data_IF_811619490743
#
_entry.id   IF_811619490743
#
_cell.length_a   1.000
_cell.length_b   1.000
_cell.length_c   1.000
_cell.angle_alpha   90.00
_cell.angle_beta   90.00
_cell.angle_gamma   90.00
#
_symmetry.space_group_name_H-M   'P 1'
#
loop_
_entity.id
_entity.type
_entity.pdbx_description
1 polymer ?
#
# COMPACT_ATOMS: atom_id res chain seq x y z
N UNK A 1 -64.16 -11.35 -82.02
CA UNK A 1 -62.75 -11.13 -82.97
C UNK A 1 -62.54 -9.88 -82.47
N UNK A 2 -61.29 -9.46 -82.54
CA UNK A 2 -60.13 -8.00 -81.99
C UNK A 2 -59.73 -8.77 -80.78
N UNK A 3 -58.66 -9.34 -80.46
CA UNK A 3 -57.20 -8.99 -80.70
C UNK A 3 -56.49 -8.90 -79.46
N UNK A 4 -55.80 -9.70 -79.18
CA UNK A 4 -54.51 -9.32 -77.92
C UNK A 4 -53.54 -8.57 -78.86
N UNK A 5 -53.44 -7.56 -77.95
CA UNK A 5 -52.26 -6.91 -78.06
C UNK A 5 -51.55 -6.84 -76.67
N UNK A 6 -50.16 -7.90 -77.08
CA UNK A 6 -49.17 -8.19 -76.58
C UNK A 6 -47.84 -6.83 -76.78
N UNK A 7 -47.75 -6.10 -75.61
CA UNK A 7 -46.77 -5.29 -75.82
C UNK A 7 -45.59 -5.79 -75.45
N UNK A 8 -44.48 -6.48 -76.21
CA UNK A 8 -43.07 -6.59 -76.04
C UNK A 8 -42.59 -5.72 -74.81
N UNK A 9 -42.62 -6.25 -73.63
CA UNK A 9 -41.43 -6.11 -72.27
C UNK A 9 -40.11 -6.42 -72.92
N UNK A 10 -39.74 -5.78 -73.51
CA UNK A 10 -37.93 -5.54 -74.07
C UNK A 10 -37.20 -6.08 -73.05
N UNK A 11 -36.45 -6.88 -72.83
CA UNK A 11 -35.92 -7.29 -72.02
C UNK A 11 -34.45 -6.36 -71.94
N UNK A 12 -34.27 -4.98 -71.41
CA UNK A 12 -33.15 -4.21 -71.27
C UNK A 12 -32.59 -4.71 -69.89
N UNK A 13 -32.40 -6.12 -69.51
CA UNK A 13 -31.45 -6.41 -68.33
C UNK A 13 -29.91 -6.96 -68.52
N UNK A 14 -29.64 -6.41 -69.77
CA UNK A 14 -28.29 -7.08 -70.59
C UNK A 14 -26.66 -6.34 -70.29
N UNK A 15 -27.49 -4.73 -70.46
CA UNK A 15 -26.57 -3.68 -70.09
C UNK A 15 -26.45 -3.37 -68.70
N UNK A 16 -26.69 -3.83 -67.62
CA UNK A 16 -25.67 -4.09 -66.47
C UNK A 16 -24.32 -4.03 -66.67
N UNK A 17 -23.59 -3.21 -67.69
CA UNK A 17 -22.65 -2.51 -67.63
C UNK A 17 -21.67 -2.17 -66.23
N UNK A 18 -21.82 -3.25 -65.24
CA UNK A 18 -21.25 -2.72 -63.85
C UNK A 18 -19.45 -2.61 -63.80
N UNK A 19 -19.35 -1.52 -64.41
CA UNK A 19 -18.59 -0.62 -64.30
C UNK A 19 -17.48 -1.14 -63.17
N UNK A 20 -16.04 -1.45 -64.05
CA UNK A 20 -14.59 -1.55 -63.30
C UNK A 20 -14.70 -0.40 -62.00
N UNK A 21 -14.90 0.26 -62.21
CA UNK A 21 -15.02 1.36 -61.28
C UNK A 21 -15.79 1.27 -59.69
N UNK A 22 -16.72 0.55 -59.71
CA UNK A 22 -17.51 -0.36 -58.67
C UNK A 22 -16.45 -0.86 -57.89
N UNK A 23 -15.72 -2.06 -58.82
CA UNK A 23 -15.05 -2.70 -58.15
C UNK A 23 -13.82 -1.79 -57.37
N UNK A 24 -12.98 -0.95 -58.16
CA UNK A 24 -12.07 -0.08 -57.62
C UNK A 24 -12.58 0.92 -56.20
N UNK A 25 -13.76 1.01 -56.85
CA UNK A 25 -14.47 1.66 -55.31
C UNK A 25 -14.23 0.95 -54.10
N UNK A 26 -14.55 -0.41 -53.92
CA UNK A 26 -14.84 -1.41 -53.05
C UNK A 26 -13.20 -1.85 -52.71
N UNK A 27 -12.48 -1.48 -53.35
CA UNK A 27 -10.97 -2.05 -53.15
C UNK A 27 -10.72 -0.61 -51.89
N UNK A 28 -10.72 0.36 -52.92
CA UNK A 28 -10.16 1.89 -52.13
C UNK A 28 -10.71 2.15 -50.87
N UNK A 29 -11.92 1.75 -50.60
CA UNK A 29 -12.56 1.65 -49.29
C UNK A 29 -12.24 0.57 -48.44
N UNK A 30 -11.81 -0.48 -49.09
CA UNK A 30 -11.35 -1.78 -48.33
C UNK A 30 -9.85 -1.19 -47.64
N UNK A 31 -9.24 -0.85 -48.64
CA UNK A 31 -7.58 0.60 -48.10
C UNK A 31 -7.76 1.23 -46.95
N UNK A 32 -8.63 2.03 -47.34
CA UNK A 32 -9.00 3.09 -46.64
C UNK A 32 -9.40 2.16 -45.28
N UNK A 33 -10.42 1.23 -44.74
CA UNK A 33 -10.37 0.98 -43.62
C UNK A 33 -9.21 0.31 -43.44
N UNK A 34 -8.55 -0.11 -43.60
CA UNK A 34 -7.24 -1.09 -43.46
C UNK A 34 -6.60 0.30 -42.83
N UNK A 35 -6.32 1.04 -43.07
CA UNK A 35 -5.42 2.31 -42.74
C UNK A 35 -6.31 3.10 -41.57
N UNK A 36 -6.81 3.62 -41.70
CA UNK A 36 -7.77 3.84 -40.37
C UNK A 36 -7.85 2.91 -39.33
N UNK A 37 -7.66 2.02 -39.67
CA UNK A 37 -7.89 0.40 -38.43
C UNK A 37 -6.66 1.12 -37.84
N UNK A 38 -5.30 0.78 -38.88
CA UNK A 38 -4.17 0.36 -38.38
C UNK A 38 -3.64 1.70 -36.92
N UNK A 39 -3.71 2.78 -37.90
CA UNK A 39 -4.11 4.17 -37.31
C UNK A 39 -4.78 4.37 -35.70
N UNK A 40 -5.89 3.86 -35.44
CA UNK A 40 -6.57 3.85 -34.46
C UNK A 40 -6.33 1.89 -33.53
N UNK A 41 -5.85 1.50 -33.97
CA UNK A 41 -5.64 0.49 -33.18
C UNK A 41 -3.95 0.87 -32.65
N UNK A 42 -3.08 1.18 -33.08
CA UNK A 42 -1.63 1.80 -33.51
C UNK A 42 -1.99 3.05 -31.71
N UNK A 43 -2.70 3.71 -32.14
CA UNK A 43 -3.25 4.69 -30.86
C UNK A 43 -3.64 4.05 -29.31
N UNK A 44 -4.26 3.00 -30.21
CA UNK A 44 -4.90 2.21 -28.70
C UNK A 44 -3.72 1.40 -27.77
N UNK A 45 -2.85 1.09 -28.57
CA UNK A 45 -2.00 0.20 -28.39
C UNK A 45 -1.17 0.94 -27.41
N UNK A 46 -0.67 2.51 -27.82
CA UNK A 46 0.56 2.79 -27.06
C UNK A 46 -0.05 3.45 -25.66
N UNK A 47 -1.39 3.91 -26.23
CA UNK A 47 -2.30 4.84 -25.01
C UNK A 47 -2.09 3.80 -24.03
N UNK A 48 -3.24 2.29 -24.14
CA UNK A 48 -3.57 2.08 -22.77
C UNK A 48 -2.33 0.95 -22.46
N UNK A 49 -1.36 0.86 -22.61
CA UNK A 49 -0.19 -0.66 -22.83
C UNK A 49 -0.95 -2.00 -22.67
N UNK A 50 -2.35 -2.25 -23.32
CA UNK A 50 -2.83 -3.51 -23.68
C UNK A 50 -2.12 -4.56 -24.00
N UNK A 51 -2.08 -5.63 -23.39
CA UNK A 51 -1.78 -6.83 -23.97
C UNK A 51 -1.76 -7.38 -25.10
N UNK A 52 -0.94 -7.76 -26.11
CA UNK A 52 -0.74 -8.06 -27.48
C UNK A 52 -2.09 -8.85 -27.88
N UNK A 53 -2.44 -10.18 -27.09
CA UNK A 53 -3.38 -11.04 -27.22
C UNK A 53 -4.96 -9.54 -27.56
N UNK A 54 -5.21 -9.08 -26.46
CA UNK A 54 -6.76 -7.70 -26.55
C UNK A 54 -6.10 -7.09 -27.93
N UNK A 55 -5.08 -6.25 -28.23
CA UNK A 55 -4.94 -5.92 -29.41
C UNK A 55 -5.21 -6.49 -30.70
N UNK A 56 -4.74 -8.15 -30.78
CA UNK A 56 -5.50 -8.57 -32.12
C UNK A 56 -6.97 -8.71 -32.00
N UNK A 57 -7.91 -8.73 -31.16
CA UNK A 57 -9.04 -8.55 -31.25
C UNK A 57 -9.88 -7.24 -30.95
N UNK A 58 -9.43 -6.38 -30.80
CA UNK A 58 -9.61 -5.07 -30.92
C UNK A 58 -9.74 -4.38 -32.48
N UNK A 59 -8.47 -5.01 -33.11
CA UNK A 59 -7.88 -4.64 -34.23
C UNK A 59 -8.87 -5.22 -35.36
N UNK A 60 -9.05 -6.70 -35.09
CA UNK A 60 -10.33 -7.72 -35.81
C UNK A 60 -11.49 -6.98 -35.99
N UNK A 61 -11.80 -6.53 -34.63
CA UNK A 61 -13.41 -5.77 -34.38
C UNK A 61 -13.39 -4.50 -35.12
N UNK A 62 -12.25 -3.85 -34.86
CA UNK A 62 -12.61 -2.45 -35.22
C UNK A 62 -12.34 -2.53 -36.80
N UNK A 63 -11.51 -3.15 -37.05
CA UNK A 63 -11.42 -3.18 -38.68
C UNK A 63 -12.94 -3.80 -39.41
N UNK A 64 -13.16 -4.71 -39.24
CA UNK A 64 -14.77 -5.46 -39.04
C UNK A 64 -15.94 -4.10 -39.27
N UNK A 65 -15.86 -3.36 -38.19
CA UNK A 65 -16.64 -2.19 -38.12
C UNK A 65 -16.61 -1.40 -39.39
N UNK A 66 -15.40 -1.19 -39.67
CA UNK A 66 -14.95 0.58 -40.23
C UNK A 66 -15.47 -0.51 -42.04
N UNK A 67 -15.31 -1.58 -41.70
CA UNK A 67 -15.51 -2.38 -43.62
C UNK A 67 -17.07 -1.97 -43.45
N UNK A 68 -17.70 -2.88 -42.99
CA UNK A 68 -19.05 -2.84 -42.94
C UNK A 68 -20.10 -1.96 -42.91
N UNK A 69 -19.43 -0.29 -42.10
CA UNK A 69 -19.64 1.01 -42.23
C UNK A 69 -19.32 1.51 -43.68
N UNK A 70 -18.39 1.51 -44.14
CA UNK A 70 -17.79 1.95 -45.36
C UNK A 70 -18.83 1.17 -46.56
N UNK A 71 -19.29 -0.20 -46.56
CA UNK A 71 -20.14 -1.04 -47.48
C UNK A 71 -21.11 -0.11 -47.06
N UNK A 72 -21.54 -0.02 -45.94
CA UNK A 72 -22.84 0.22 -46.28
C UNK A 72 -23.39 1.89 -46.48
N UNK A 73 -22.39 3.07 -46.66
CA UNK A 73 -22.24 3.93 -47.20
C UNK A 73 -22.17 4.17 -48.35
N UNK A 74 -21.24 3.00 -49.32
CA UNK A 74 -21.29 2.76 -50.35
C UNK A 74 -22.36 2.54 -51.35
N UNK A 75 -23.07 2.11 -50.44
CA UNK A 75 -24.45 1.18 -50.97
C UNK A 75 -25.60 2.09 -50.90
N UNK A 76 -25.27 3.07 -50.39
CA UNK A 76 -26.68 4.13 -50.24
C UNK A 76 -26.25 5.55 -50.57
N UNK A 77 -25.34 5.65 -51.52
CA UNK A 77 -24.60 6.46 -52.56
C UNK A 77 -25.04 6.62 -53.88
N UNK A 78 -26.05 5.28 -54.08
CA UNK A 78 -26.58 5.04 -55.59
C UNK A 78 -27.83 5.95 -55.69
N UNK A 79 -28.11 6.68 -54.60
CA UNK A 79 -29.45 7.37 -54.80
C UNK A 79 -29.32 9.15 -54.60
N UNK A 80 -28.84 9.66 -54.27
CA UNK A 80 -28.85 10.86 -54.32
C UNK A 80 -27.67 11.71 -55.30
N UNK A 81 -28.27 12.68 -56.15
CA UNK A 81 -27.68 13.46 -56.86
C UNK A 81 -27.69 15.10 -56.10
N UNK A 82 -26.71 15.17 -55.24
CA UNK A 82 -26.45 16.30 -54.38
C UNK A 82 -24.86 16.25 -54.86
N UNK A 83 -24.18 17.43 -54.17
CA UNK A 83 -22.85 17.55 -53.78
C UNK A 83 -22.60 16.62 -53.13
N UNK A 84 -21.19 15.87 -52.65
CA UNK A 84 -20.43 14.76 -52.20
C UNK A 84 -20.60 15.91 -50.77
N UNK A 85 -22.05 15.65 -49.57
CA UNK A 85 -21.77 15.53 -48.50
C UNK A 85 -21.38 14.28 -47.85
N UNK A 86 -20.07 13.84 -46.94
CA UNK A 86 -20.16 13.28 -46.05
C UNK A 86 -21.22 12.73 -45.33
N UNK A 87 -21.74 10.76 -46.03
CA UNK A 87 -22.96 10.54 -45.16
C UNK A 87 -23.02 10.54 -44.22
N UNK A 88 -24.44 10.49 -43.03
CA UNK A 88 -24.33 10.87 -41.88
C UNK A 88 -23.73 9.86 -40.83
N UNK A 89 -23.74 8.20 -41.57
CA UNK A 89 -23.23 7.32 -40.80
C UNK A 89 -22.07 7.50 -40.73
N UNK A 90 -20.82 7.88 -41.80
CA UNK A 90 -19.24 7.98 -41.71
C UNK A 90 -19.49 9.23 -40.74
N UNK A 91 -19.95 10.01 -40.35
CA UNK A 91 -20.10 11.14 -39.52
C UNK A 91 -19.92 10.95 -38.20
N UNK A 92 -20.66 10.24 -37.79
CA UNK A 92 -21.08 9.20 -36.37
C UNK A 92 -20.08 8.45 -36.15
N UNK A 93 -19.46 7.28 -37.21
CA UNK A 93 -18.32 6.30 -36.75
C UNK A 93 -17.28 7.45 -37.07
N UNK A 94 -16.68 8.86 -37.65
CA UNK A 94 -15.39 8.90 -37.26
C UNK A 94 -15.42 10.16 -36.09
N UNK A 95 -16.86 10.60 -35.82
CA UNK A 95 -17.03 11.21 -34.51
C UNK A 95 -16.16 9.91 -33.02
N UNK A 96 -17.06 8.68 -32.71
CA UNK A 96 -16.62 7.60 -32.27
C UNK A 96 -15.25 6.87 -32.47
N UNK A 97 -14.59 7.05 -33.33
CA UNK A 97 -13.16 6.59 -33.80
C UNK A 97 -11.99 8.17 -33.01
N UNK A 98 -12.96 9.23 -33.83
CA UNK A 98 -11.82 10.63 -33.23
C UNK A 98 -12.26 10.29 -31.25
N UNK A 99 -13.04 9.92 -30.60
CA UNK A 99 -12.93 10.02 -29.56
C UNK A 99 -12.40 8.92 -28.70
N UNK A 100 -11.95 7.46 -29.41
CA UNK A 100 -11.32 6.58 -28.76
C UNK A 100 -9.70 7.20 -28.81
N UNK A 101 -9.39 7.61 -29.99
CA UNK A 101 -7.85 8.09 -30.26
C UNK A 101 -7.73 9.12 -28.73
N UNK A 102 -8.41 9.91 -29.19
CA UNK A 102 -8.47 11.61 -27.97
C UNK A 102 -8.31 10.70 -26.34
N UNK A 103 -9.07 9.48 -26.50
CA UNK A 103 -8.86 8.90 -25.09
C UNK A 103 -8.02 8.26 -24.59
N UNK A 104 -6.99 7.38 -26.20
CA UNK A 104 -6.03 6.85 -26.24
C UNK A 104 -4.36 7.82 -26.01
N UNK A 105 -4.70 8.79 -26.53
CA UNK A 105 -3.73 10.07 -26.38
C UNK A 105 -3.95 10.68 -25.13
N UNK A 106 -4.94 10.96 -24.35
CA UNK A 106 -5.33 11.19 -22.84
C UNK A 106 -4.57 10.17 -21.95
N UNK A 107 -4.72 9.12 -22.22
CA UNK A 107 -3.59 7.68 -21.27
C UNK A 107 -2.00 7.93 -21.71
N UNK A 108 -1.91 8.34 -22.80
CA UNK A 108 -0.40 8.69 -23.13
C UNK A 108 0.26 10.08 -22.65
N UNK A 109 -0.49 11.06 -22.65
CA UNK A 109 -0.31 12.04 -22.02
C UNK A 109 -0.65 11.48 -20.69
N UNK A 110 -1.09 11.84 -19.59
CA UNK A 110 -1.62 11.77 -18.42
C UNK A 110 -1.50 10.34 -17.43
N UNK A 111 -0.86 9.59 -18.55
CA UNK A 111 -0.51 7.79 -17.93
C UNK A 111 0.80 8.20 -16.33
N UNK A 112 1.48 8.77 -16.56
CA UNK A 112 2.82 8.81 -15.65
C UNK A 112 1.96 9.74 -14.81
N UNK A 113 0.65 10.43 -14.56
CA UNK A 113 0.10 11.10 -13.63
C UNK A 113 -1.15 10.48 -12.77
N UNK A 114 -1.73 9.35 -13.66
CA UNK A 114 -2.39 8.44 -13.03
C UNK A 114 -1.16 7.41 -12.15
N UNK A 115 -0.47 6.67 -13.02
CA UNK A 115 0.72 5.85 -12.43
C UNK A 115 0.91 6.70 -10.87
N UNK A 116 1.18 7.97 -11.18
CA UNK A 116 1.74 8.99 -9.83
C UNK A 116 1.24 8.83 -8.67
N UNK A 117 -0.68 9.08 -8.89
CA UNK A 117 -1.67 9.08 -8.19
C UNK A 117 -1.62 7.67 -7.63
N UNK A 118 -2.08 6.57 -8.31
CA UNK A 118 -1.91 5.29 -8.22
C UNK A 118 -0.89 4.62 -6.94
N UNK A 119 0.44 4.85 -7.35
CA UNK A 119 1.65 4.07 -6.69
C UNK A 119 2.38 5.42 -6.20
N UNK A 120 1.56 6.39 -5.21
CA UNK A 120 2.35 7.23 -4.70
C UNK A 120 2.77 7.00 -3.93
N UNK A 121 4.58 7.45 -4.20
CA UNK A 121 5.77 6.84 -3.51
C UNK A 121 6.05 7.29 -2.07
N UNK A 122 5.14 8.01 -1.71
CA UNK A 122 4.99 8.36 0.23
C UNK A 122 5.20 6.80 0.61
N UNK A 123 6.42 6.63 1.52
CA UNK A 123 6.97 5.33 1.88
C UNK A 123 5.78 4.56 3.24
N UNK A 124 4.90 3.75 2.61
CA UNK A 124 3.90 3.64 3.45
C UNK A 124 3.50 4.21 4.89
N UNK A 125 3.25 5.68 4.61
CA UNK A 125 3.92 6.19 6.24
C UNK A 125 3.19 5.57 7.41
N UNK A 126 1.80 5.45 6.97
CA UNK A 126 1.06 4.83 7.44
C UNK A 126 1.64 3.29 8.07
N UNK A 127 1.86 2.09 6.94
CA UNK A 127 2.92 0.97 7.91
C UNK A 127 3.97 1.11 8.48
N UNK A 128 4.88 2.28 8.02
CA UNK A 128 6.14 2.61 9.18
C UNK A 128 5.48 3.02 10.29
N UNK A 129 4.98 3.85 10.36
CA UNK A 129 4.41 4.52 11.99
C UNK A 129 3.66 3.52 12.57
N UNK A 130 2.61 2.47 11.69
CA UNK A 130 2.25 1.20 12.74
C UNK A 130 3.01 0.25 12.77
N UNK A 131 4.66 0.40 12.22
CA UNK A 131 5.54 -0.56 12.72
C UNK A 131 6.19 0.09 13.77
N UNK A 132 6.76 1.47 14.23
CA UNK A 132 6.78 1.92 14.92
C UNK A 132 6.43 1.93 16.33
N UNK A 133 4.67 1.75 15.92
CA UNK A 133 3.69 2.39 17.34
C UNK A 133 4.40 0.54 17.90
N UNK A 134 3.93 -1.01 16.66
CA UNK A 134 3.49 -1.89 17.25
C UNK A 134 5.47 -2.44 18.04
N UNK A 135 6.13 -2.04 17.51
CA UNK A 135 7.64 -2.23 18.34
C UNK A 135 7.67 -1.39 19.71
N UNK A 136 7.24 -0.16 19.52
CA UNK A 136 7.44 0.59 20.93
C UNK A 136 6.07 -0.26 22.14
N UNK A 137 4.90 -0.41 21.48
CA UNK A 137 4.04 -1.33 22.42
C UNK A 137 4.33 -2.74 22.60
N UNK A 138 5.12 -3.31 22.13
CA UNK A 138 6.09 -4.79 22.27
C UNK A 138 6.69 -4.40 23.74
N UNK A 139 7.42 -2.98 23.79
CA UNK A 139 8.76 -2.73 24.35
C UNK A 139 8.18 -2.41 26.13
N UNK A 140 6.70 -1.84 25.93
CA UNK A 140 6.58 -1.05 27.03
C UNK A 140 5.26 -2.31 28.03
N UNK A 141 5.06 -3.23 26.92
CA UNK A 141 4.29 -4.70 27.40
C UNK A 141 5.59 -4.93 28.34
N UNK A 142 6.48 -5.62 27.85
CA UNK A 142 7.45 -6.09 28.56
C UNK A 142 7.62 -5.51 29.83
N UNK A 143 7.98 -4.66 29.91
CA UNK A 143 8.33 -3.73 31.50
C UNK A 143 7.02 -3.68 31.80
N UNK A 144 5.88 -3.82 31.81
CA UNK A 144 4.34 -3.60 32.53
C UNK A 144 4.66 -5.32 32.93
N UNK A 145 4.77 -6.41 32.72
CA UNK A 145 4.55 -7.72 32.69
C UNK A 145 5.99 -8.46 33.52
N UNK A 146 6.63 -7.32 33.81
CA UNK A 146 7.81 -7.40 34.67
C UNK A 146 7.66 -8.37 35.96
N UNK A 147 7.84 -9.33 36.35
CA UNK A 147 7.27 -9.61 37.88
C UNK A 147 7.87 -8.68 38.95
N UNK A 148 7.09 -8.08 40.12
CA UNK A 148 7.47 -7.56 41.22
C UNK A 148 7.69 -8.17 42.10
N UNK A 149 9.00 -8.23 42.85
CA UNK A 149 9.28 -8.94 44.22
C UNK A 149 9.25 -8.08 45.34
N UNK A 150 9.17 -8.56 46.15
CA UNK A 150 8.99 -7.69 47.39
C UNK A 150 10.12 -7.64 48.15
N UNK A 151 10.40 -6.31 48.94
CA UNK A 151 11.91 -6.21 48.71
C UNK A 151 12.53 -6.80 50.03
N UNK A 152 11.57 -7.53 50.74
CA UNK A 152 12.19 -8.82 52.08
C UNK A 152 12.14 -10.14 51.34
N UNK A 153 11.87 -9.90 50.61
CA UNK A 153 12.10 -11.67 49.06
C UNK A 153 13.57 -11.35 48.28
N UNK A 154 14.11 -10.02 48.65
CA UNK A 154 14.89 -10.49 47.43
C UNK A 154 16.37 -11.41 48.18
N UNK A 155 16.90 -12.25 47.31
CA UNK A 155 17.76 -13.12 47.61
C UNK A 155 18.55 -12.98 48.55
N UNK A 156 19.19 -11.39 48.45
CA UNK A 156 20.42 -10.93 49.49
C UNK A 156 20.09 -10.44 50.49
N UNK A 157 19.12 -10.15 50.58
CA UNK A 157 18.46 -10.07 51.87
C UNK A 157 18.30 -11.02 53.05
N UNK A 158 17.28 -11.83 51.99
CA UNK A 158 17.24 -13.72 52.71
C UNK A 158 18.43 -14.68 53.20
N UNK A 159 19.65 -13.93 52.05
CA UNK A 159 20.83 -14.99 52.56
C UNK A 159 21.69 -13.95 53.71
N UNK A 160 21.36 -12.94 53.84
CA UNK A 160 22.27 -11.61 54.92
C UNK A 160 21.39 -11.94 56.13
N UNK A 161 19.83 -12.40 55.90
CA UNK A 161 19.21 -12.36 57.05
C UNK A 161 19.30 -13.48 57.91
N UNK A 162 19.01 -14.82 56.78
CA UNK A 162 20.03 -16.15 57.74
C UNK A 162 21.59 -15.79 58.12
N UNK A 163 22.88 -14.79 57.78
CA UNK A 163 23.73 -15.05 58.11
C UNK A 163 24.05 -13.96 59.55
N UNK A 164 23.00 -13.42 59.92
CA UNK A 164 22.70 -12.39 61.01
C UNK A 164 22.39 -13.42 62.10
N UNK A 165 21.00 -14.71 61.61
CA UNK A 165 20.54 -14.77 62.70
C UNK A 165 21.63 -16.58 62.99
N UNK A 166 22.28 -17.07 61.98
CA UNK A 166 23.65 -17.67 62.50
C UNK A 166 24.55 -16.86 63.13
N UNK A 167 25.03 -15.89 63.04
CA UNK A 167 26.37 -15.72 63.90
C UNK A 167 25.53 -14.83 65.02
N UNK A 168 24.80 -14.27 65.11
CA UNK A 168 23.93 -14.02 66.38
C UNK A 168 23.47 -14.91 66.98
N UNK A 169 23.28 -16.27 67.05
CA UNK A 169 23.39 -17.81 67.81
C UNK A 169 24.72 -17.78 68.37
N UNK A 170 25.91 -17.98 67.42
CA UNK A 170 27.13 -18.34 67.86
C UNK A 170 27.80 -17.12 68.87
N UNK A 171 27.34 -15.37 68.97
CA UNK A 171 27.95 -14.65 69.60
C UNK A 171 26.72 -14.40 70.95
N UNK A 172 25.71 -15.20 71.31
CA UNK A 172 25.00 -15.54 72.50
C UNK A 172 25.55 -17.07 73.32
N UNK A 173 26.03 -17.96 72.37
CA UNK A 173 27.15 -18.91 72.87
C UNK A 173 28.39 -18.78 73.40
N UNK A 174 28.56 -17.67 72.58
CA UNK A 174 30.12 -17.21 72.79
C UNK A 174 30.12 -16.22 74.27
N UNK A 175 29.05 -16.09 74.58
CA UNK A 175 28.43 -14.88 75.68
C UNK A 175 28.16 -15.99 76.65
N UNK A 176 27.38 -16.82 76.30
CA UNK A 176 27.38 -17.58 77.70
C UNK A 176 28.27 -18.21 77.96
N UNK A 177 29.40 -19.15 76.92
CA UNK A 177 30.89 -19.22 77.33
C UNK A 177 31.71 -18.68 78.18
N UNK A 178 31.71 -17.16 78.13
CA UNK A 178 32.41 -16.17 78.49
C UNK A 178 32.34 -16.65 80.08
N UNK A 179 30.62 -16.31 80.36
CA UNK A 179 29.99 -15.82 81.23
C UNK A 179 30.28 -17.72 82.34
N UNK A 180 30.15 -18.28 81.63
CA UNK A 180 30.51 -19.48 82.89
C UNK A 180 32.05 -19.88 83.18
N UNK A 181 32.81 -19.32 82.21
CA UNK A 181 34.69 -19.25 82.75
C UNK A 181 34.67 -18.31 83.71
N UNK A 182 33.96 -17.24 83.86
CA UNK A 182 34.15 -16.14 84.20
C UNK A 182 33.17 -16.79 86.11
N UNK A 183 32.85 -17.38 86.15
CA UNK A 183 31.96 -18.01 87.42
C UNK A 183 32.74 -18.94 87.68
N UNK A 184 33.39 -20.10 87.10
CA UNK A 184 34.16 -20.73 87.15
C UNK A 184 33.55 -22.66 87.15
N UNK A 185 32.45 -22.18 86.42
CA UNK A 185 31.45 -22.93 86.43
C UNK A 185 31.73 -24.64 85.42
N UNK A 186 32.72 -23.76 83.68
CA UNK A 186 33.21 -24.39 82.93
C UNK A 186 34.50 -24.48 82.90
N UNK A 187 35.22 -25.32 81.72
CA UNK A 187 36.59 -24.98 81.41
C UNK A 187 37.52 -24.81 82.81
N UNK A 188 37.91 -23.69 82.42
CA UNK A 188 39.30 -24.21 83.67
C UNK A 188 39.00 -24.36 85.14
N UNK A 189 37.57 -23.73 85.33
CA UNK A 189 36.96 -24.13 86.73
C UNK A 189 37.67 -22.95 87.76
N UNK A 190 38.17 -22.10 87.48
CA UNK A 190 38.96 -20.68 88.03
C UNK A 190 37.77 -19.98 88.06
N UNK A 191 37.29 -19.31 89.28
CA UNK A 191 36.80 -17.97 88.96
C UNK A 191 37.81 -16.88 88.77
N UNK A 192 36.63 -15.49 87.90
CA UNK A 192 37.54 -14.35 87.87
C UNK A 192 37.60 -14.26 86.71
N UNK A 193 38.64 -13.28 85.94
CA UNK A 193 39.30 -12.41 84.86
C UNK A 193 40.46 -12.88 84.24
N UNK A 194 40.40 -14.42 84.49
CA UNK A 194 42.11 -14.93 84.11
C UNK A 194 42.22 -14.66 82.64
N UNK A 195 43.24 -15.30 82.06
CA UNK A 195 43.28 -15.54 80.86
C UNK A 195 42.60 -16.09 79.46
N UNK A 196 41.95 -17.36 80.44
CA UNK A 196 41.19 -18.38 79.39
C UNK A 196 39.84 -17.85 79.53
N UNK A 197 39.60 -16.49 80.52
CA UNK A 197 38.63 -15.98 80.39
C UNK A 197 38.58 -14.51 79.10
N UNK A 198 39.62 -13.90 79.32
CA UNK A 198 39.64 -12.94 78.60
C UNK A 198 39.90 -13.09 77.38
N UNK A 199 40.00 -14.64 76.74
CA UNK A 199 40.52 -15.52 75.58
C UNK A 199 38.83 -15.39 74.96
N UNK A 200 37.63 -16.04 75.78
CA UNK A 200 36.39 -15.68 75.70
C UNK A 200 35.68 -14.64 75.63
N UNK A 201 36.36 -13.64 75.84
CA UNK A 201 36.03 -12.17 75.46
C UNK A 201 35.98 -11.62 74.46
N UNK A 202 37.27 -11.79 74.41
CA UNK A 202 37.96 -11.75 72.62
C UNK A 202 37.05 -12.37 71.58
N UNK A 203 36.62 -13.75 71.75
CA UNK A 203 35.70 -14.43 70.76
C UNK A 203 34.52 -13.95 70.39
N UNK A 204 34.06 -13.19 71.46
CA UNK A 204 32.96 -12.72 71.98
C UNK A 204 32.81 -11.31 71.27
N UNK A 205 33.60 -10.75 71.70
CA UNK A 205 33.67 -9.19 70.59
C UNK A 205 34.10 -9.36 69.38
N UNK A 206 34.73 -10.35 68.65
CA UNK A 206 34.89 -10.69 67.86
C UNK A 206 33.46 -10.84 66.60
N UNK A 207 32.80 -11.96 67.39
CA UNK A 207 31.11 -12.10 67.05
C UNK A 207 30.40 -10.81 66.93
N UNK A 208 29.98 -10.17 67.75
CA UNK A 208 29.27 -8.83 68.05
C UNK A 208 29.96 -7.92 67.17
N UNK A 209 31.50 -7.48 66.77
CA UNK A 209 31.45 -6.94 65.69
C UNK A 209 31.21 -7.41 64.16
N UNK A 210 31.17 -8.66 64.26
CA UNK A 210 30.30 -9.20 62.39
C UNK A 210 28.87 -9.44 63.24
N UNK A 211 28.26 -9.72 64.05
CA UNK A 211 26.92 -9.58 64.28
C UNK A 211 26.37 -7.46 63.44
N UNK A 212 27.25 -6.57 64.47
CA UNK A 212 27.23 -5.50 63.65
C UNK A 212 27.09 -5.28 62.34
N UNK A 213 28.72 -6.01 62.05
CA UNK A 213 28.81 -5.74 60.35
C UNK A 213 27.82 -6.24 59.11
N UNK A 214 27.24 -7.46 59.74
CA UNK A 214 26.21 -7.96 59.26
C UNK A 214 24.78 -7.40 59.22
N UNK A 215 24.36 -6.84 60.00
CA UNK A 215 23.03 -5.83 60.27
C UNK A 215 23.47 -4.63 59.59
N UNK A 216 24.68 -4.35 59.45
CA UNK A 216 24.84 -2.78 58.47
C UNK A 216 24.56 -3.13 56.73
N UNK A 217 25.01 -4.10 56.51
CA UNK A 217 25.13 -4.99 55.14
C UNK A 217 23.76 -5.18 55.21
N UNK A 218 22.96 -5.73 55.62
CA UNK A 218 21.15 -6.41 55.64
C UNK A 218 20.55 -4.76 55.28
N UNK A 219 21.39 -3.72 56.30
CA UNK A 219 20.31 -2.95 56.07
C UNK A 219 20.32 -1.84 54.74
N UNK A 220 22.12 -1.69 54.18
CA UNK A 220 21.90 -1.64 52.87
C UNK A 220 21.39 -2.33 51.55
N UNK A 221 21.05 -3.88 51.96
CA UNK A 221 20.71 -4.50 50.98
C UNK A 221 19.07 -4.10 51.04
N UNK A 222 18.41 -3.97 52.11
CA UNK A 222 17.03 -3.52 52.34
C UNK A 222 16.98 -2.05 51.74
N UNK A 223 17.67 -1.25 51.82
CA UNK A 223 17.84 -0.12 50.76
C UNK A 223 17.49 -0.22 49.69
N UNK A 224 18.64 -0.77 49.06
CA UNK A 224 18.99 -1.22 47.72
C UNK A 224 17.51 -2.05 46.95
N UNK A 225 17.07 -3.18 47.90
CA UNK A 225 15.91 -3.96 47.01
C UNK A 225 14.14 -3.24 47.23
N UNK A 226 14.24 -2.49 48.23
CA UNK A 226 13.22 -0.93 48.16
C UNK A 226 13.54 0.02 46.92
N UNK A 227 14.57 0.21 46.68
CA UNK A 227 14.92 1.45 45.78
C UNK A 227 14.81 0.80 44.11
N UNK A 228 14.87 -0.59 43.98
CA UNK A 228 14.72 -1.29 43.11
C UNK A 228 13.66 -1.74 42.62
N UNK A 229 12.90 -2.17 44.02
CA UNK A 229 10.84 -1.64 43.82
C UNK A 229 10.48 -0.81 42.91
N UNK A 230 10.50 0.15 43.87
CA UNK A 230 10.49 2.28 43.58
C UNK A 230 10.59 2.26 42.25
N UNK A 231 11.50 1.86 41.69
CA UNK A 231 12.27 2.05 40.32
C UNK A 231 11.43 1.24 39.55
N UNK A 232 11.24 0.10 39.66
CA UNK A 232 10.18 -0.48 38.83
C UNK A 232 8.74 -0.45 38.98
N UNK A 233 8.26 0.53 40.14
CA UNK A 233 6.93 0.20 40.18
C UNK A 233 6.33 1.44 39.25
N UNK A 234 8.25 2.78 39.08
CA UNK A 234 7.49 3.91 38.28
C UNK A 234 7.94 3.51 37.44
N UNK A 235 8.51 2.53 36.98
CA UNK A 235 8.61 2.25 35.27
C UNK A 235 7.37 1.96 34.64
N UNK A 236 7.05 0.68 35.39
CA UNK A 236 5.41 0.57 35.25
C UNK A 236 4.28 1.56 35.18
N UNK A 237 4.82 2.51 35.70
CA UNK A 237 3.71 3.62 35.68
C UNK A 237 3.89 4.52 34.60
N UNK A 238 4.59 4.61 34.33
CA UNK A 238 5.48 5.66 32.88
C UNK A 238 4.87 4.49 31.59
N UNK A 239 5.15 2.86 31.38
CA UNK A 239 4.99 1.80 30.59
C UNK A 239 3.14 2.39 30.69
N UNK A 240 2.62 2.08 31.38
CA UNK A 240 1.37 2.49 31.35
C UNK A 240 0.78 3.29 30.48
N UNK A 241 0.73 4.74 31.18
CA UNK A 241 1.07 6.14 30.63
C UNK A 241 1.19 6.32 28.99
N UNK A 242 2.73 5.40 28.84
CA UNK A 242 2.72 5.52 27.19
C UNK A 242 1.68 4.76 26.46
N UNK A 243 1.51 3.06 26.58
CA UNK A 243 0.51 2.34 26.07
C UNK A 243 -0.49 3.16 25.91
N UNK A 244 -1.31 3.76 26.93
CA UNK A 244 -2.52 4.40 26.79
C UNK A 244 -2.35 5.95 25.80
N UNK A 245 -0.78 6.30 25.34
CA UNK A 245 -0.99 7.01 24.48
C UNK A 245 -0.20 6.60 22.86
N UNK A 246 0.37 5.45 23.19
CA UNK A 246 0.50 4.59 21.62
C UNK A 246 -1.02 4.13 21.06
N UNK A 247 -1.88 4.18 21.91
CA UNK A 247 -3.49 3.28 21.83
C UNK A 247 -4.37 5.12 21.19
N UNK A 248 -3.91 6.06 21.87
CA UNK A 248 -4.30 7.28 21.53
C UNK A 248 -3.81 7.73 19.69
N UNK A 249 -2.10 7.86 19.63
CA UNK A 249 -1.63 7.50 17.98
C UNK A 249 -2.15 6.62 17.49
N UNK A 250 -2.83 5.63 17.65
CA UNK A 250 -2.53 4.53 16.66
C UNK A 250 -4.31 4.83 16.07
N UNK A 251 -4.97 5.63 17.37
CA UNK A 251 -6.59 6.29 16.72
C UNK A 251 -6.48 7.63 15.87
N UNK A 252 -5.28 8.26 16.34
CA UNK A 252 -5.24 9.46 15.29
C UNK A 252 -4.56 8.88 13.93
N UNK A 253 -4.15 7.72 13.77
CA UNK A 253 -3.19 7.14 12.60
C UNK A 253 -4.70 6.62 11.43
N UNK A 254 -5.64 6.69 12.40
CA UNK A 254 -6.94 6.12 11.55
C UNK A 254 -6.71 5.24 11.04
N UNK A 255 -7.92 4.44 10.03
CA UNK A 255 -7.83 2.72 9.32
C UNK A 255 -7.11 3.11 8.32
N UNK A 256 -6.22 2.11 8.43
CA UNK A 256 -5.06 1.57 7.05
C UNK A 256 -6.24 2.83 5.67
N UNK A 257 -5.59 3.32 5.46
CA UNK A 257 -6.22 3.76 3.78
C UNK A 257 -6.36 2.91 2.80
N UNK A 258 -7.50 2.72 2.21
CA UNK A 258 -8.28 1.26 1.50
C UNK A 258 -7.24 1.34 0.27
N UNK A 259 -6.83 0.42 0.20
CA UNK A 259 -5.63 -0.52 -0.82
C UNK A 259 -5.59 0.71 -2.45
N UNK A 260 -4.85 0.64 -3.07
CA UNK A 260 -4.67 1.88 -3.92
C UNK A 260 -5.22 2.05 -4.54
N UNK A 261 -5.62 3.50 -4.91
CA UNK A 261 -6.68 3.88 -5.84
C UNK A 261 -6.81 3.23 -6.96
N UNK A 262 -8.08 2.23 -6.92
CA UNK A 262 -8.61 1.69 -8.32
C UNK A 262 -8.22 2.74 -9.75
N UNK A 263 -7.68 1.63 -10.69
CA UNK A 263 -7.15 2.50 -11.92
C UNK A 263 -8.06 3.55 -11.90
N UNK A 264 -9.37 3.00 -12.11
CA UNK A 264 -10.26 4.28 -12.20
C UNK A 264 -10.16 5.50 -11.40
N UNK A 265 -10.37 5.24 -10.13
CA UNK A 265 -10.44 6.33 -9.39
C UNK A 265 -8.96 7.15 -8.92
N UNK A 266 -8.01 6.51 -9.49
CA UNK A 266 -6.69 7.50 -10.12
C UNK A 266 -7.46 8.41 -11.34
N UNK A 267 -7.99 7.71 -12.20
CA UNK A 267 -8.00 8.13 -13.70
C UNK A 267 -8.94 9.86 -13.03
N UNK A 268 -10.47 9.80 -12.67
CA UNK A 268 -11.03 10.63 -12.04
C UNK A 268 -10.27 11.36 -11.16
N UNK A 269 -9.56 11.54 -10.51
CA UNK A 269 -9.18 12.38 -9.39
C UNK A 269 -7.28 12.94 -10.48
N UNK A 270 -7.12 12.50 -11.63
CA UNK A 270 -6.27 12.94 -12.21
C UNK A 270 -7.02 14.53 -13.27
N UNK A 271 -8.63 13.70 -13.48
CA UNK A 271 -9.22 14.40 -14.57
C UNK A 271 -9.95 15.56 -13.71
N UNK A 272 -10.44 15.40 -12.13
CA UNK A 272 -10.95 16.86 -11.39
C UNK A 272 -9.82 17.85 -11.26
N UNK A 273 -8.57 17.19 -11.58
CA UNK A 273 -7.34 18.44 -10.99
C UNK A 273 -6.86 19.03 -11.83
N UNK A 274 -6.51 18.30 -13.08
CA UNK A 274 -6.54 18.91 -14.66
C UNK A 274 -7.15 19.59 -15.98
N UNK A 275 -8.34 19.05 -15.10
CA UNK A 275 -9.45 19.32 -15.99
C UNK A 275 -8.91 20.30 -17.41
N UNK A 276 -8.69 21.58 -17.11
CA UNK A 276 -8.24 22.36 -18.47
C UNK A 276 -7.54 21.71 -19.25
N UNK A 277 -6.32 20.66 -19.14
CA UNK A 277 -5.32 20.16 -19.88
C UNK A 277 -6.03 19.32 -20.13
N UNK A 278 -6.87 17.90 -19.49
CA UNK A 278 -7.81 16.78 -20.05
C UNK A 278 -8.75 17.36 -21.26
N UNK A 279 -9.27 18.93 -20.97
CA UNK A 279 -10.08 19.02 -21.81
C UNK A 279 -9.58 19.86 -23.54
N UNK A 280 -8.38 20.11 -23.15
CA UNK A 280 -7.72 20.53 -24.60
C UNK A 280 -7.30 19.52 -25.18
N UNK A 281 -6.02 18.63 -24.86
CA UNK A 281 -5.76 17.48 -25.25
C UNK A 281 -6.85 16.95 -25.65
N UNK A 282 -8.30 15.78 -25.07
CA UNK A 282 -8.92 15.88 -25.77
C UNK A 282 -9.88 15.92 -26.94
N UNK A 283 -10.43 17.22 -26.88
CA UNK A 283 -10.74 18.32 -27.60
C UNK A 283 -9.58 18.25 -28.66
N UNK A 284 -8.38 18.62 -29.08
CA UNK A 284 -7.54 18.85 -29.69
C UNK A 284 -7.19 17.53 -30.53
N UNK A 285 -7.00 16.39 -29.78
CA UNK A 285 -7.22 15.15 -30.46
C UNK A 285 -8.19 14.72 -31.53
N UNK A 286 -9.16 14.71 -30.73
CA UNK A 286 -10.55 14.40 -31.60
C UNK A 286 -11.07 15.56 -32.81
N UNK A 287 -10.59 16.91 -32.68
CA UNK A 287 -10.48 17.90 -33.81
C UNK A 287 -9.24 17.41 -34.83
N UNK A 288 -8.54 17.34 -34.11
CA UNK A 288 -7.44 17.03 -35.23
C UNK A 288 -7.46 15.47 -35.86
N UNK A 289 -8.00 14.01 -35.31
CA UNK A 289 -8.32 13.26 -36.00
C UNK A 289 -9.70 13.08 -36.97
N UNK A 290 -10.89 14.22 -36.64
CA UNK A 290 -11.72 14.49 -37.60
C UNK A 290 -11.92 15.46 -39.11
N UNK A 291 -10.27 16.70 -39.15
CA UNK A 291 -10.23 16.96 -39.93
C UNK A 291 -9.14 16.21 -40.53
N UNK A 292 -7.92 15.13 -40.40
CA UNK A 292 -7.52 14.39 -40.66
C UNK A 292 -8.46 13.66 -41.88
N UNK A 293 -9.53 12.58 -41.43
CA UNK A 293 -10.67 11.92 -41.96
C UNK A 293 -10.98 12.22 -42.79
N UNK A 294 -11.59 13.76 -42.55
CA UNK A 294 -12.42 14.54 -43.49
C UNK A 294 -11.61 14.66 -44.86
N UNK A 295 -10.05 15.41 -44.34
CA UNK A 295 -9.25 15.27 -45.77
C UNK A 295 -9.04 14.47 -46.63
N UNK A 296 -8.79 13.30 -45.57
CA UNK A 296 -8.75 12.45 -46.43
C UNK A 296 -9.33 11.75 -47.13
N UNK A 297 -10.98 11.69 -46.67
CA UNK A 297 -12.16 11.30 -47.62
C UNK A 297 -12.47 12.63 -48.82
N UNK A 298 -12.11 13.32 -48.74
CA UNK A 298 -12.26 14.84 -49.68
C UNK A 298 -11.16 14.16 -51.12
N UNK A 299 -9.54 14.06 -50.29
CA UNK A 299 -8.73 13.06 -51.46
C UNK A 299 -9.14 11.93 -51.94
N UNK A 300 -10.29 10.97 -51.57
CA UNK A 300 -10.37 10.19 -52.06
C UNK A 300 -11.83 10.62 -53.22
N UNK A 301 -12.22 11.17 -52.74
CA UNK A 301 -13.37 11.41 -54.02
C UNK A 301 -12.80 12.55 -54.87
N UNK A 302 -11.90 13.23 -55.05
CA UNK A 302 -11.53 14.17 -55.66
C UNK A 302 -10.76 12.73 -56.74
N UNK A 303 -9.92 12.00 -55.97
CA UNK A 303 -9.19 10.75 -56.51
C UNK A 303 -10.20 9.73 -58.10
N UNK A 304 -11.37 9.51 -57.31
CA UNK A 304 -12.30 8.69 -58.04
C UNK A 304 -12.88 9.63 -58.84
N UNK A 305 -13.42 11.39 -58.64
CA UNK A 305 -13.78 11.74 -60.04
C UNK A 305 -13.04 12.42 -60.57
N UNK A 306 -11.51 12.60 -60.51
CA UNK A 306 -10.94 12.31 -62.14
C UNK A 306 -10.45 11.33 -62.83
N UNK A 307 -11.03 10.32 -62.61
CA UNK A 307 -11.13 8.91 -63.53
C UNK A 307 -9.30 8.58 -63.62
N UNK A 308 -8.59 8.78 -62.82
CA UNK A 308 -7.21 8.44 -63.06
C UNK A 308 -7.17 7.18 -62.01
#
# INVERSE_FOLDING_TARGET
MHRFGRTDRASSSDEIGNIPHQRDLRRSAHLFGVVTSVVVTASVVFGNRISPIWLVLVLIGCSAMIVLANRLVVDGLDHTDGPPAMPMPRRLLSVVLGAVVAYSVLFWVFGSRVDAVRYDPAPDRWGVEQHRLDVEQAEQEEISRTPETAPEMDPEVLRLRKQLDDTAAAERKATETALCEFDGTCGTRHKGDGDAYRMRVADRDELTRKVAAITAQLDQAKAAARSRADNLAQAKKSARSRLAAIDRERRELGPRPANPTTWWSAVIAVGSRYWGGVSAVSVGALLGYLAVDWWAFLCHLRRICKGE
#
